data_IF_774413479122
#
_entry.id   IF_774413479122
#
_cell.length_a   1.000
_cell.length_b   1.000
_cell.length_c   1.000
_cell.angle_alpha   90.00
_cell.angle_beta   90.00
_cell.angle_gamma   90.00
#
_symmetry.space_group_name_H-M   'P 1'
#
loop_
_entity.id
_entity.type
_entity.pdbx_description
1 polymer ?
#
# COMPACT_ATOMS: atom_id res chain seq x y z
N UNK A 1 -13.74 2.01 21.51
CA UNK A 1 -12.80 0.67 22.28
C UNK A 1 -11.65 0.94 23.09
N UNK A 2 -11.68 1.06 24.15
CA UNK A 2 -10.96 1.40 24.96
C UNK A 2 -9.74 0.01 24.96
N UNK A 3 -8.95 0.22 24.18
CA UNK A 3 -8.09 -1.09 24.05
C UNK A 3 -6.83 -0.82 24.66
N UNK A 4 -5.96 -1.28 24.20
CA UNK A 4 -4.27 -1.38 25.62
C UNK A 4 -3.87 -0.17 24.72
N UNK A 5 -3.34 0.76 25.52
CA UNK A 5 -1.99 1.36 24.67
C UNK A 5 -0.61 0.25 24.68
N UNK A 6 -0.52 0.84 23.40
CA UNK A 6 1.20 -0.12 23.44
C UNK A 6 2.19 0.59 24.18
N UNK A 7 1.71 1.86 23.99
CA UNK A 7 3.18 3.13 24.77
C UNK A 7 3.72 2.86 26.31
N UNK A 8 2.53 2.55 26.57
CA UNK A 8 2.97 1.87 28.10
C UNK A 8 3.58 0.71 28.50
N UNK A 9 3.72 -0.10 27.42
CA UNK A 9 4.07 -1.65 27.88
C UNK A 9 5.73 -1.63 27.46
N UNK A 10 5.97 -2.17 28.41
CA UNK A 10 7.94 -2.97 28.20
C UNK A 10 7.90 -3.93 27.71
N UNK A 11 8.77 -4.00 26.83
CA UNK A 11 8.81 -5.21 26.38
C UNK A 11 8.50 -6.88 26.48
N UNK A 12 8.75 -6.99 27.78
CA UNK A 12 8.47 -8.04 28.15
C UNK A 12 6.66 -8.25 27.60
N UNK A 13 6.54 -7.48 29.14
CA UNK A 13 4.70 -7.21 28.69
C UNK A 13 4.31 -7.27 27.11
N UNK A 14 4.94 -6.50 25.71
CA UNK A 14 4.51 -6.35 24.59
C UNK A 14 4.52 -8.11 24.08
N UNK A 15 5.93 -8.77 24.16
CA UNK A 15 5.84 -10.23 24.16
C UNK A 15 4.86 -10.85 24.87
N UNK A 16 4.24 -10.69 25.85
CA UNK A 16 3.16 -11.50 26.38
C UNK A 16 1.77 -11.35 25.97
N UNK A 17 1.79 -9.67 25.61
CA UNK A 17 0.71 -9.40 24.41
C UNK A 17 0.39 -9.97 23.19
N UNK A 18 1.78 -10.03 22.68
CA UNK A 18 1.91 -11.00 21.35
C UNK A 18 1.50 -12.96 21.56
N UNK A 19 1.79 -13.15 22.33
CA UNK A 19 1.52 -14.74 22.71
C UNK A 19 0.45 -14.40 22.95
N UNK A 20 -0.40 -14.08 23.71
CA UNK A 20 -1.53 -14.31 24.19
C UNK A 20 -2.43 -13.60 23.35
N UNK A 21 -2.34 -12.37 22.01
CA UNK A 21 -3.02 -12.40 20.59
C UNK A 21 -2.71 -13.89 19.73
N UNK A 22 -1.22 -14.49 19.82
CA UNK A 22 -1.77 -15.82 18.75
C UNK A 22 -2.55 -16.87 19.33
N UNK A 23 -2.29 -16.87 20.66
CA UNK A 23 -3.32 -18.20 21.33
C UNK A 23 -4.86 -17.96 21.04
N UNK A 24 -4.87 -16.47 21.06
CA UNK A 24 -6.50 -16.33 20.40
C UNK A 24 -6.80 -16.60 19.21
N UNK A 25 -5.92 -16.11 18.47
CA UNK A 25 -6.35 -16.22 16.86
C UNK A 25 -6.38 -17.46 16.38
N UNK A 26 -5.42 -18.48 16.89
CA UNK A 26 -5.21 -19.63 16.59
C UNK A 26 -6.77 -20.73 17.02
N UNK A 27 -7.47 -20.28 18.38
CA UNK A 27 -8.53 -20.91 18.66
C UNK A 27 -9.53 -20.55 17.93
N UNK A 28 -9.40 -19.42 16.99
CA UNK A 28 -10.73 -18.87 16.18
C UNK A 28 -10.12 -18.91 14.41
N UNK A 29 -9.36 -19.29 14.05
CA UNK A 29 -8.54 -19.43 12.89
C UNK A 29 -9.53 -19.77 11.88
N UNK A 30 -10.49 -20.75 12.15
CA UNK A 30 -11.54 -21.55 11.23
C UNK A 30 -12.82 -20.10 10.86
N UNK A 31 -12.48 -19.23 11.66
CA UNK A 31 -13.77 -17.79 11.85
C UNK A 31 -12.70 -16.80 10.81
N UNK A 32 -11.35 -16.56 11.07
CA UNK A 32 -10.91 -15.43 10.58
C UNK A 32 -10.36 -15.57 9.32
N UNK A 33 -9.74 -17.21 8.90
CA UNK A 33 -9.43 -17.33 7.63
C UNK A 33 -10.00 -17.18 6.46
N UNK A 34 -11.68 -17.12 6.69
CA UNK A 34 -12.82 -17.36 6.09
C UNK A 34 -13.04 -16.04 5.25
N UNK A 35 -13.44 -16.62 4.10
CA UNK A 35 -13.67 -15.32 3.24
C UNK A 35 -15.05 -15.25 3.22
N UNK A 36 -15.81 -13.98 2.75
CA UNK A 36 -17.04 -13.87 2.87
C UNK A 36 -18.08 -15.15 2.06
N UNK A 37 -17.39 -15.47 0.80
CA UNK A 37 -17.57 -16.18 -0.11
C UNK A 37 -17.90 -17.66 0.43
N UNK A 38 -17.32 -17.60 1.00
CA UNK A 38 -17.26 -19.24 1.91
C UNK A 38 -18.49 -19.31 2.54
N UNK A 39 -18.84 -17.98 3.59
CA UNK A 39 -19.92 -17.62 4.29
C UNK A 39 -20.96 -18.81 3.57
N UNK A 40 -21.06 -17.86 2.30
CA UNK A 40 -22.69 -18.80 1.31
C UNK A 40 -22.59 -20.19 0.83
N UNK A 41 -21.19 -20.30 0.64
CA UNK A 41 -20.82 -21.62 -0.03
C UNK A 41 -20.18 -22.87 0.88
N UNK A 42 -20.03 -22.50 1.96
CA UNK A 42 -19.44 -23.61 2.99
C UNK A 42 -20.10 -23.63 4.35
N UNK A 43 -21.49 -22.31 4.39
CA UNK A 43 -22.34 -22.91 5.63
C UNK A 43 -21.25 -22.67 6.78
N UNK A 44 -20.38 -21.27 6.99
CA UNK A 44 -19.97 -21.00 7.73
C UNK A 44 -20.69 -20.81 9.25
N UNK A 45 -21.52 -20.24 9.32
CA UNK A 45 -22.80 -20.31 10.51
C UNK A 45 -22.53 -21.58 11.26
N UNK A 46 -23.34 -22.59 10.63
CA UNK A 46 -23.76 -24.05 10.79
C UNK A 46 -22.22 -24.25 11.47
N UNK A 47 -20.79 -23.88 11.00
CA UNK A 47 -19.65 -24.60 12.53
C UNK A 47 -19.77 -23.57 13.15
N UNK A 48 -20.44 -22.78 13.67
CA UNK A 48 -20.33 -21.92 15.09
C UNK A 48 -20.88 -22.88 16.45
N UNK A 49 -20.51 -22.96 17.50
CA UNK A 49 -21.22 -23.72 18.52
C UNK A 49 -22.69 -23.27 18.45
N UNK A 50 -23.63 -23.79 18.57
CA UNK A 50 -24.97 -24.15 18.72
C UNK A 50 -25.26 -22.79 19.42
N UNK A 51 -24.69 -22.98 20.66
CA UNK A 51 -25.22 -21.79 22.28
C UNK A 51 -24.93 -20.58 21.35
N UNK A 52 -23.67 -20.44 20.55
CA UNK A 52 -23.52 -19.30 19.93
C UNK A 52 -24.46 -18.39 18.83
N UNK A 53 -25.01 -19.48 18.14
CA UNK A 53 -25.82 -19.37 16.83
C UNK A 53 -27.40 -18.97 17.24
N UNK A 54 -28.03 -19.59 18.85
CA UNK A 54 -28.62 -19.53 19.45
C UNK A 54 -29.04 -18.02 19.93
N UNK A 55 -27.84 -17.30 20.23
CA UNK A 55 -27.35 -16.00 21.07
C UNK A 55 -27.41 -14.81 19.99
N UNK A 56 -26.86 -15.05 18.81
CA UNK A 56 -26.76 -14.16 17.61
C UNK A 56 -27.58 -14.67 16.67
N UNK A 57 -28.48 -15.29 16.87
CA UNK A 57 -29.48 -15.71 15.93
C UNK A 57 -30.74 -14.04 15.79
N UNK A 58 -31.05 -14.05 14.59
CA UNK A 58 -32.55 -12.96 15.34
C UNK A 58 -32.00 -11.50 15.27
N UNK A 59 -30.67 -11.56 15.64
CA UNK A 59 -29.98 -9.99 16.21
C UNK A 59 -30.01 -8.93 14.53
N UNK A 60 -30.40 -7.96 14.90
CA UNK A 60 -30.29 -6.61 14.02
C UNK A 60 -28.61 -5.82 14.21
N UNK A 61 -28.34 -5.59 13.18
CA UNK A 61 -26.78 -4.69 12.56
C UNK A 61 -26.55 -3.57 13.91
N UNK A 62 -27.79 -3.20 14.00
CA UNK A 62 -27.29 -1.93 15.42
C UNK A 62 -27.34 -3.14 16.92
N UNK A 63 -28.19 -4.43 17.03
CA UNK A 63 -27.80 -4.84 18.39
C UNK A 63 -26.29 -5.69 18.20
N UNK A 64 -26.06 -6.23 16.94
CA UNK A 64 -24.72 -6.46 16.99
C UNK A 64 -23.70 -5.71 17.33
N UNK A 65 -23.98 -4.08 16.69
CA UNK A 65 -22.70 -3.32 17.52
C UNK A 65 -22.64 -3.05 18.37
N UNK A 66 -24.12 -2.93 19.19
CA UNK A 66 -24.42 -2.31 20.87
C UNK A 66 -23.84 -3.77 21.49
N UNK A 67 -24.17 -4.54 20.88
CA UNK A 67 -24.18 -5.94 22.65
C UNK A 67 -22.74 -6.76 22.07
N UNK A 68 -22.39 -7.24 21.24
CA UNK A 68 -21.30 -7.49 20.63
C UNK A 68 -19.63 -6.88 20.46
N UNK A 69 -19.86 -5.97 19.69
CA UNK A 69 -19.22 -4.70 19.40
C UNK A 69 -18.58 -3.41 20.45
N UNK A 70 -19.68 -3.36 21.34
CA UNK A 70 -19.59 -2.45 22.57
C UNK A 70 -20.00 -1.06 22.15
N UNK A 71 -20.22 -0.68 21.21
CA UNK A 71 -20.48 0.57 20.59
C UNK A 71 -21.86 1.15 20.26
N UNK A 72 -22.25 1.34 21.89
CA UNK A 72 -24.02 1.68 22.00
C UNK A 72 -23.98 3.36 21.10
N UNK A 73 -25.00 3.58 20.89
CA UNK A 73 -25.36 4.53 20.64
C UNK A 73 -25.55 5.96 21.68
N UNK A 74 -25.58 7.15 21.34
CA UNK A 74 -25.74 8.23 22.84
C UNK A 74 -27.07 7.73 23.66
N UNK A 75 -26.78 7.86 24.32
CA UNK A 75 -28.15 7.28 25.69
C UNK A 75 -28.40 5.63 25.83
N UNK A 76 -28.05 4.75 24.13
CA UNK A 76 -28.44 3.40 24.59
C UNK A 76 -28.02 2.67 25.89
N UNK A 77 -28.70 1.96 26.48
CA UNK A 77 -28.53 1.03 27.23
C UNK A 77 -28.26 -0.17 26.91
N UNK A 78 -27.08 -1.02 26.86
CA UNK A 78 -27.35 -2.35 26.63
C UNK A 78 -27.74 -3.33 27.30
N UNK A 79 -28.82 -3.51 26.44
CA UNK A 79 -29.48 -4.77 26.93
C UNK A 79 -29.78 -6.33 25.88
N UNK A 80 -29.11 -7.10 26.74
CA UNK A 80 -29.67 -8.93 25.67
C UNK A 80 -31.21 -9.31 25.85
N UNK A 81 -31.01 -10.10 24.83
CA UNK A 81 -32.55 -10.75 25.08
C UNK A 81 -32.62 -11.80 25.28
N UNK A 82 -31.38 -12.60 25.79
CA UNK A 82 -31.49 -13.89 26.66
C UNK A 82 -29.78 -13.62 27.23
N UNK A 83 -29.42 -14.94 27.70
CA UNK A 83 -28.24 -14.72 28.36
C UNK A 83 -27.47 -15.44 27.74
N UNK A 84 -25.89 -14.37 27.11
CA UNK A 84 -24.92 -15.24 26.16
C UNK A 84 -24.18 -16.46 26.60
N UNK A 85 -23.98 -17.07 25.81
CA UNK A 85 -22.93 -18.43 26.61
C UNK A 85 -21.33 -17.93 26.70
N UNK A 86 -21.28 -18.18 27.57
CA UNK A 86 -19.99 -17.95 28.51
C UNK A 86 -18.57 -17.91 27.90
N UNK A 87 -18.38 -18.42 26.41
CA UNK A 87 -17.54 -18.88 25.24
C UNK A 87 -17.84 -17.75 24.67
N UNK A 88 -18.79 -16.68 24.65
CA UNK A 88 -19.18 -15.78 23.57
C UNK A 88 -18.84 -14.62 24.15
N UNK A 89 -18.78 -14.55 25.52
CA UNK A 89 -18.63 -13.05 26.62
C UNK A 89 -16.90 -13.02 26.25
N UNK A 90 -16.42 -14.61 26.76
CA UNK A 90 -15.11 -14.49 27.16
C UNK A 90 -14.19 -14.43 25.91
N UNK A 91 -14.88 -14.63 24.50
CA UNK A 91 -14.40 -14.07 23.69
C UNK A 91 -14.32 -12.50 23.10
N UNK A 92 -15.48 -11.82 23.43
CA UNK A 92 -15.94 -10.29 23.77
C UNK A 92 -14.62 -9.75 24.40
N UNK A 93 -14.96 -10.36 25.60
CA UNK A 93 -14.06 -9.47 26.86
C UNK A 93 -12.50 -9.49 26.69
N UNK A 94 -11.98 -11.23 25.66
CA UNK A 94 -10.58 -11.18 25.59
C UNK A 94 -10.24 -10.18 24.33
N UNK A 95 -11.02 -10.59 23.34
CA UNK A 95 -10.65 -9.31 21.97
C UNK A 95 -10.83 -7.85 22.63
N UNK A 96 -11.45 -6.93 23.50
CA UNK A 96 -11.61 -6.23 24.02
C UNK A 96 -10.55 -6.02 25.18
N UNK A 97 -9.45 -6.59 25.41
CA UNK A 97 -8.33 -6.80 26.36
C UNK A 97 -7.40 -6.76 25.79
N UNK A 98 -7.22 -7.42 24.60
CA UNK A 98 -6.21 -7.86 23.60
C UNK A 98 -6.09 -7.05 22.55
N UNK A 99 -6.93 -5.98 21.91
CA UNK A 99 -7.31 -5.15 21.04
C UNK A 99 -6.20 -3.90 21.57
N UNK A 100 -5.77 -3.43 19.86
CA UNK A 100 -4.99 -1.78 20.36
C UNK A 100 -5.64 -0.66 20.37
N UNK A 101 -5.33 -0.13 21.14
CA UNK A 101 -6.13 1.53 20.79
C UNK A 101 -6.05 1.61 19.44
N UNK A 102 -7.05 2.19 19.05
CA UNK A 102 -7.54 2.54 17.43
C UNK A 102 -7.61 4.54 17.38
N UNK A 103 -7.39 4.91 18.45
CA UNK A 103 -7.39 5.98 18.87
C UNK A 103 -5.75 6.36 18.74
N UNK A 104 -5.49 7.32 17.42
CA UNK A 104 -4.31 7.88 17.83
C UNK A 104 -4.12 9.34 18.48
N UNK A 105 -3.24 9.02 19.59
CA UNK A 105 -2.68 9.64 20.30
C UNK A 105 -2.19 11.36 19.69
N UNK A 106 -1.93 11.31 18.25
CA UNK A 106 -1.39 11.99 17.79
C UNK A 106 -2.18 13.30 17.64
N UNK A 107 -1.30 14.72 17.52
CA UNK A 107 -1.44 16.03 16.82
C UNK A 107 -1.24 15.13 15.19
N UNK A 108 -1.80 15.76 14.28
CA UNK A 108 -1.19 15.00 12.86
C UNK A 108 -0.07 15.32 12.62
N UNK A 109 1.19 14.15 12.70
CA UNK A 109 2.72 14.63 12.19
C UNK A 109 2.81 15.70 11.34
N UNK A 110 4.16 16.99 11.37
CA UNK A 110 3.90 17.93 10.63
C UNK A 110 4.15 17.55 9.04
N UNK A 111 4.51 15.77 9.05
CA UNK A 111 4.83 15.91 7.59
C UNK A 111 3.13 15.26 7.01
N UNK A 112 1.89 15.17 7.75
CA UNK A 112 0.58 15.41 7.36
C UNK A 112 0.12 16.99 7.00
N UNK A 113 0.47 17.51 7.49
CA UNK A 113 -0.17 18.81 7.63
C UNK A 113 0.25 19.51 6.42
N UNK A 114 1.08 19.17 5.89
CA UNK A 114 1.57 19.70 4.30
C UNK A 114 2.13 18.10 3.63
N UNK A 115 1.51 18.17 2.50
CA UNK A 115 0.95 17.17 1.67
C UNK A 115 2.12 17.05 1.06
N UNK A 116 3.66 16.13 1.23
CA UNK A 116 5.05 16.59 0.87
C UNK A 116 4.43 15.91 -1.30
N UNK A 117 3.56 14.61 -0.95
CA UNK A 117 3.50 14.33 -2.15
C UNK A 117 2.69 15.09 -3.05
N UNK A 118 2.48 16.69 -3.13
CA UNK A 118 2.26 17.69 -3.82
C UNK A 118 3.45 17.83 -4.49
N UNK A 119 4.82 17.93 -4.36
CA UNK A 119 6.01 18.52 -4.45
C UNK A 119 6.03 18.64 -6.00
N UNK A 120 6.65 20.02 -6.32
CA UNK A 120 6.98 20.43 -7.63
C UNK A 120 7.97 19.47 -8.75
N UNK A 121 8.80 18.53 -7.71
CA UNK A 121 9.71 17.71 -8.22
C UNK A 121 9.09 16.14 -8.98
N UNK A 122 7.66 16.24 -8.61
CA UNK A 122 7.14 14.87 -9.55
C UNK A 122 6.17 15.33 -10.08
N UNK A 123 6.55 15.78 -11.25
CA UNK A 123 5.38 16.10 -12.20
C UNK A 123 4.28 15.71 -12.23
N UNK A 124 2.82 16.51 -12.94
CA UNK A 124 1.52 15.84 -12.91
C UNK A 124 1.80 14.32 -13.79
N UNK A 125 2.58 14.34 -14.79
CA UNK A 125 2.65 12.77 -15.41
C UNK A 125 2.81 11.82 -14.34
N UNK A 126 3.98 11.77 -13.62
CA UNK A 126 3.95 10.87 -12.64
C UNK A 126 3.16 10.44 -11.40
N UNK A 127 1.83 11.14 -11.24
CA UNK A 127 0.95 11.31 -10.72
C UNK A 127 -0.34 10.50 -10.34
N UNK A 128 -0.41 10.18 -12.30
CA UNK A 128 -1.50 9.46 -13.10
C UNK A 128 -1.84 7.83 -12.45
N UNK A 129 -2.79 7.76 -12.21
CA UNK A 129 -2.88 6.50 -11.86
C UNK A 129 -2.65 6.05 -10.70
N UNK A 130 -1.77 7.21 -9.60
CA UNK A 130 -1.44 7.06 -7.82
C UNK A 130 -2.26 7.48 -7.28
N UNK A 131 -3.05 6.32 -6.07
CA UNK A 131 -3.66 6.93 -5.19
C UNK A 131 -2.66 7.72 -3.94
N UNK A 132 -3.32 8.43 -3.19
CA UNK A 132 -2.65 9.18 -2.50
C UNK A 132 -1.82 9.13 -1.71
N UNK A 133 -1.94 7.76 -0.81
CA UNK A 133 -1.18 6.86 -0.11
C UNK A 133 0.16 6.73 -0.72
N UNK A 134 -0.52 5.96 -1.71
CA UNK A 134 0.97 5.39 -2.74
C UNK A 134 1.91 6.01 -2.74
N UNK A 135 1.15 7.45 -3.38
CA UNK A 135 2.11 8.41 -3.81
C UNK A 135 2.94 9.19 -2.15
N UNK A 136 2.62 8.98 -1.12
CA UNK A 136 3.30 9.27 -0.04
C UNK A 136 4.67 7.77 0.14
N UNK A 137 3.73 6.67 -0.31
CA UNK A 137 4.68 5.61 0.32
C UNK A 137 5.87 5.76 -1.01
N UNK A 138 5.83 6.11 -2.25
CA UNK A 138 7.11 6.11 -3.12
C UNK A 138 7.79 7.22 -3.10
N UNK A 139 7.13 8.20 -2.38
CA UNK A 139 8.07 9.30 -1.77
C UNK A 139 8.75 8.96 -1.31
N UNK A 140 8.40 8.46 0.46
CA UNK A 140 9.04 7.78 1.20
C UNK A 140 10.25 7.11 1.10
N UNK A 141 10.19 5.64 0.34
CA UNK A 141 11.30 4.79 -0.67
C UNK A 141 12.30 5.41 -0.90
N UNK A 142 11.60 6.20 -1.84
CA UNK A 142 12.62 7.02 -2.97
C UNK A 142 13.96 7.60 -2.11
N UNK A 143 13.32 8.72 -1.45
CA UNK A 143 14.21 9.75 -0.76
C UNK A 143 14.97 8.78 0.04
N UNK A 144 14.43 7.37 0.63
CA UNK A 144 15.23 6.71 1.63
C UNK A 144 16.46 6.02 0.44
N UNK A 145 16.30 5.64 -0.15
CA UNK A 145 17.32 5.19 -1.13
C UNK A 145 17.84 5.98 -1.90
N UNK A 146 17.53 7.29 -2.21
CA UNK A 146 18.33 8.04 -2.89
C UNK A 146 19.15 8.28 -1.11
N UNK A 147 19.10 8.46 -0.14
CA UNK A 147 20.17 9.03 0.86
C UNK A 147 21.31 8.29 1.03
N UNK A 148 20.28 6.76 0.99
CA UNK A 148 21.57 5.30 0.70
C UNK A 148 22.32 5.28 -0.41
N UNK A 149 22.07 5.82 -1.51
CA UNK A 149 22.96 5.78 -2.94
C UNK A 149 23.80 6.81 -2.53
N UNK A 150 23.63 8.62 -1.89
CA UNK A 150 24.39 9.23 -1.78
C UNK A 150 25.82 8.53 -0.66
N UNK A 151 25.22 8.18 0.45
CA UNK A 151 26.34 7.26 1.70
C UNK A 151 27.07 6.46 1.03
N UNK A 152 26.41 5.17 0.42
CA UNK A 152 27.52 4.13 -0.11
C UNK A 152 28.04 4.93 -1.34
N UNK A 153 27.90 6.10 -2.01
CA UNK A 153 28.29 5.60 -3.83
C UNK A 153 27.14 4.65 -4.79
N UNK A 154 26.26 3.97 -4.33
CA UNK A 154 25.45 3.20 -4.89
C UNK A 154 25.00 3.65 -5.97
N UNK A 155 24.92 4.22 -7.17
CA UNK A 155 23.72 4.66 -8.07
C UNK A 155 23.09 3.49 -8.63
N UNK A 156 23.15 2.48 -8.80
CA UNK A 156 22.56 1.21 -9.31
C UNK A 156 21.67 0.85 -8.35
N UNK A 157 20.27 0.62 -9.05
CA UNK A 157 19.10 0.13 -7.38
C UNK A 157 18.53 -1.11 -8.38
N UNK A 158 17.87 -2.48 -7.96
CA UNK A 158 17.17 -3.24 -8.58
C UNK A 158 15.57 -3.17 -7.53
N UNK A 159 14.58 -2.80 -8.37
CA UNK A 159 13.46 -2.64 -7.42
C UNK A 159 12.55 -4.20 -7.87
N UNK A 160 12.45 -4.99 -7.21
CA UNK A 160 12.33 -6.36 -7.55
C UNK A 160 10.45 -6.53 -6.58
N UNK A 161 9.70 -6.99 -7.69
CA UNK A 161 8.11 -6.60 -7.66
C UNK A 161 8.10 -5.59 -7.78
N UNK A 162 8.44 -4.64 -8.89
CA UNK A 162 8.14 -3.06 -9.10
C UNK A 162 6.68 -3.02 -9.49
N UNK A 163 5.59 -3.99 -9.74
CA UNK A 163 4.45 -3.68 -10.21
C UNK A 163 4.32 -3.20 -11.74
N UNK A 164 3.68 -2.17 -11.40
CA UNK A 164 3.57 -0.90 -12.73
C UNK A 164 4.52 0.11 -12.80
N UNK A 165 5.48 -0.20 -11.96
CA UNK A 165 6.88 0.54 -12.25
C UNK A 165 7.14 2.43 -11.50
N UNK A 166 5.95 2.63 -10.77
CA UNK A 166 5.64 3.96 -9.90
C UNK A 166 6.99 4.28 -9.71
N UNK A 167 7.79 3.33 -8.20
CA UNK A 167 8.70 3.81 -7.68
C UNK A 167 9.95 3.99 -8.44
N UNK A 168 9.61 2.71 -9.58
CA UNK A 168 11.32 2.48 -10.34
C UNK A 168 11.00 3.79 -11.31
N UNK A 169 10.18 4.68 -12.01
CA UNK A 169 10.50 5.43 -12.48
C UNK A 169 10.16 6.58 -11.69
N UNK A 170 10.26 7.12 -10.42
CA UNK A 170 10.40 7.74 -9.48
C UNK A 170 12.05 7.56 -9.40
N UNK A 171 12.61 6.59 -9.05
CA UNK A 171 13.77 6.36 -8.65
C UNK A 171 14.80 7.06 -9.41
N UNK A 172 14.39 6.74 -11.16
CA UNK A 172 15.55 6.87 -12.24
C UNK A 172 14.72 8.13 -12.48
N UNK A 173 13.70 9.02 -12.56
CA UNK A 173 13.44 9.97 -13.68
C UNK A 173 13.06 11.73 -12.30
N UNK A 174 13.20 11.11 -11.19
CA UNK A 174 12.86 11.98 -10.22
C UNK A 174 13.99 12.14 -9.27
N UNK A 175 15.07 11.00 -9.24
CA UNK A 175 15.94 11.15 -8.35
C UNK A 175 17.30 10.96 -8.90
N UNK A 176 17.50 10.54 -10.30
CA UNK A 176 18.35 10.33 -11.32
C UNK A 176 19.37 8.81 -10.83
N UNK A 177 18.62 8.03 -10.04
CA UNK A 177 19.36 6.50 -10.42
C UNK A 177 19.23 5.56 -11.38
N UNK A 178 20.17 4.73 -11.36
CA UNK A 178 20.12 3.55 -12.50
C UNK A 178 19.45 2.85 -11.87
N UNK A 179 17.67 2.45 -12.23
CA UNK A 179 17.17 1.54 -11.95
C UNK A 179 16.86 0.56 -13.11
N UNK A 180 16.95 -1.03 -12.50
CA UNK A 180 16.50 -1.76 -13.22
C UNK A 180 15.53 -2.61 -12.02
N UNK A 181 14.33 -2.76 -13.22
CA UNK A 181 12.97 -3.30 -12.41
C UNK A 181 12.56 -4.91 -13.12
N UNK A 182 11.89 -5.49 -11.36
CA UNK A 182 11.98 -6.82 -12.07
C UNK A 182 10.11 -7.35 -11.41
N UNK A 183 9.33 -7.77 -12.43
CA UNK A 183 7.97 -8.01 -11.95
C UNK A 183 7.91 -9.83 -12.65
N UNK A 184 6.85 -10.15 -11.77
CA UNK A 184 6.49 -11.69 -12.46
C UNK A 184 5.59 -11.83 -13.41
N UNK A 185 4.70 -10.80 -13.28
CA UNK A 185 3.20 -10.64 -14.13
C UNK A 185 3.44 -10.09 -15.35
N UNK A 186 3.25 -10.63 -16.49
CA UNK A 186 3.35 -9.93 -17.46
C UNK A 186 2.52 -8.61 -17.54
N UNK A 187 1.21 -8.66 -17.29
CA UNK A 187 0.20 -7.53 -18.02
C UNK A 187 1.09 -6.53 -16.70
N UNK A 188 1.33 -6.62 -15.77
CA UNK A 188 2.33 -5.48 -14.87
C UNK A 188 2.96 -4.51 -15.97
N UNK A 189 4.28 -5.79 -16.22
CA UNK A 189 5.29 -5.76 -16.95
C UNK A 189 4.62 -4.48 -18.17
N UNK A 190 4.02 -5.03 -19.20
CA UNK A 190 3.44 -4.37 -20.27
C UNK A 190 2.45 -3.01 -20.05
N UNK A 191 2.14 -2.70 -18.64
CA UNK A 191 1.39 -1.48 -18.24
C UNK A 191 2.39 -0.97 -17.84
N UNK A 192 3.69 -1.28 -17.48
CA UNK A 192 4.34 -0.46 -16.74
C UNK A 192 4.91 0.43 -17.77
N UNK A 193 5.81 -0.54 -19.06
CA UNK A 193 6.22 0.10 -20.51
C UNK A 193 5.40 1.01 -20.99
N UNK A 194 4.03 1.15 -21.11
CA UNK A 194 3.19 1.74 -21.45
C UNK A 194 2.85 2.52 -20.67
N UNK A 195 3.29 2.97 -19.31
CA UNK A 195 3.29 4.33 -18.76
C UNK A 195 4.49 4.93 -18.83
N UNK A 196 5.65 4.01 -18.55
CA UNK A 196 7.27 4.62 -18.91
C UNK A 196 7.15 5.55 -20.13
N UNK A 197 6.83 4.57 -21.60
CA UNK A 197 6.58 5.27 -22.81
C UNK A 197 5.78 6.87 -22.84
N UNK A 198 4.21 6.89 -22.22
CA UNK A 198 3.06 8.11 -22.15
C UNK A 198 4.48 9.21 -21.60
N UNK A 199 5.34 8.98 -20.74
CA UNK A 199 6.09 9.86 -19.42
C UNK A 199 7.11 10.55 -20.70
N UNK A 200 7.95 9.58 -21.16
CA UNK A 200 8.80 10.20 -21.73
C UNK A 200 8.66 10.79 -23.26
N UNK A 201 7.51 10.38 -23.85
CA UNK A 201 6.82 11.18 -24.84
C UNK A 201 6.58 12.74 -24.34
N UNK A 202 6.28 12.68 -22.63
CA UNK A 202 5.62 13.72 -22.12
C UNK A 202 6.52 14.69 -22.11
N UNK A 203 7.48 13.94 -22.14
CA UNK A 203 9.05 14.86 -21.13
C UNK A 203 9.89 15.44 -22.44
N UNK A 204 9.96 14.88 -23.62
CA UNK A 204 10.06 15.57 -24.92
C UNK A 204 9.34 16.51 -25.69
N UNK A 205 8.03 16.21 -25.13
CA UNK A 205 6.88 17.58 -25.73
C UNK A 205 7.21 18.82 -25.10
N UNK A 206 7.83 18.56 -23.76
CA UNK A 206 8.40 19.84 -22.39
C UNK A 206 9.61 20.33 -23.46
N UNK A 207 10.68 19.35 -23.55
CA UNK A 207 11.86 19.92 -24.14
C UNK A 207 11.98 20.97 -25.55
N UNK A 208 10.71 20.28 -26.06
CA UNK A 208 10.82 21.38 -28.00
C UNK A 208 10.64 22.10 -28.23
N UNK A 209 9.49 22.46 -26.92
CA UNK A 209 9.01 24.34 -27.07
C UNK A 209 10.41 24.87 -26.44
N UNK A 210 10.81 24.99 -25.51
CA UNK A 210 12.37 25.41 -24.79
C UNK A 210 13.09 25.95 -26.17
N UNK A 211 13.74 24.93 -27.11
CA UNK A 211 14.20 24.91 -28.01
C UNK A 211 14.03 25.87 -29.01
N UNK A 212 12.71 26.15 -29.02
CA UNK A 212 11.80 27.20 -30.55
C UNK A 212 12.64 28.41 -29.40
N UNK A 213 11.90 28.53 -28.01
CA UNK A 213 11.93 29.88 -27.60
C UNK A 213 13.39 30.42 -27.84
N UNK A 214 14.39 29.73 -28.37
CA UNK A 214 16.07 30.68 -27.81
C UNK A 214 16.30 30.95 -29.33
N UNK A 215 15.78 31.23 -30.14
CA UNK A 215 16.24 31.81 -31.45
C UNK A 215 16.48 33.15 -31.47
N UNK A 216 17.62 33.83 -31.95
CA UNK A 216 18.09 35.42 -31.96
C UNK A 216 16.97 36.05 -32.71
N UNK A 217 16.63 37.20 -31.11
CA UNK A 217 15.57 37.93 -31.45
C UNK A 217 16.40 39.40 -32.86
N UNK A 218 15.63 39.09 -33.52
CA UNK A 218 15.77 40.30 -34.38
C UNK A 218 14.79 41.56 -33.66
N UNK A 219 15.06 42.86 -33.60
CA UNK A 219 14.61 43.89 -33.25
C UNK A 219 13.17 44.44 -33.45
N UNK A 220 12.44 44.72 -33.32
CA UNK A 220 11.30 45.38 -33.56
C UNK A 220 9.82 45.66 -32.35
N UNK A 221 10.21 46.83 -31.63
CA UNK A 221 8.66 47.98 -31.35
C UNK A 221 7.56 47.27 -31.11
N UNK A 222 7.14 47.83 -29.67
CA UNK A 222 6.12 48.66 -28.87
C UNK A 222 4.93 48.02 -28.64
N UNK A 223 4.11 47.68 -27.62
CA UNK A 223 2.73 48.06 -27.92
C UNK A 223 1.67 49.08 -27.10
N UNK A 224 0.61 49.24 -27.58
CA UNK A 224 -0.63 49.12 -26.92
C UNK A 224 -1.84 48.27 -26.88
N UNK A 225 -2.33 48.18 -25.88
CA UNK A 225 -3.19 48.57 -24.89
C UNK A 225 -4.45 49.15 -25.25
N UNK A 226 -5.88 48.25 -24.75
CA UNK A 226 -7.17 48.40 -24.64
C UNK A 226 -8.04 47.42 -23.93
N UNK A 227 -8.72 47.17 -22.86
CA UNK A 227 -9.87 47.41 -22.60
C UNK A 227 -11.06 46.56 -22.59
N UNK A 228 -11.12 45.67 -21.49
CA UNK A 228 -11.94 45.17 -21.14
C UNK A 228 -13.29 46.40 -21.40
N UNK A 229 -14.82 45.63 -21.88
CA UNK A 229 -15.34 45.00 -20.45
C UNK A 229 -17.02 43.62 -20.66
N UNK A 230 -16.73 43.03 -19.89
CA UNK A 230 -17.95 42.93 -19.27
C UNK A 230 -18.92 41.26 -19.42
N UNK A 231 -18.84 40.62 -18.47
CA UNK A 231 -20.03 39.88 -18.12
C UNK A 231 -21.40 40.02 -17.73
N UNK A 232 -22.55 39.60 -17.78
CA UNK A 232 -22.89 38.82 -16.88
C UNK A 232 -23.35 37.41 -16.76
N UNK A 233 -23.94 36.98 -15.79
CA UNK A 233 -24.47 36.05 -15.22
C UNK A 233 -25.67 34.74 -15.70
N UNK A 234 -25.46 34.19 -15.09
CA UNK A 234 -26.85 33.25 -15.33
C UNK A 234 -26.82 31.43 -15.68
N UNK A 235 -26.89 30.43 -14.76
CA UNK A 235 -26.95 29.40 -14.75
C UNK A 235 -28.43 28.81 -15.44
N UNK A 236 -28.97 27.70 -15.96
CA UNK A 236 -29.14 26.64 -14.91
C UNK A 236 -28.69 25.04 -16.01
N UNK A 237 -28.29 23.95 -14.82
CA UNK A 237 -28.68 22.47 -15.71
C UNK A 237 -30.00 22.04 -15.64
N UNK A 238 -30.23 20.98 -15.87
CA UNK A 238 -29.81 19.71 -16.19
C UNK A 238 -29.74 18.89 -16.75
N UNK A 239 -29.14 17.39 -16.36
CA UNK A 239 -29.83 16.32 -17.04
C UNK A 239 -28.98 15.15 -18.03
N UNK A 240 -28.61 13.91 -16.91
CA UNK A 240 -28.39 12.82 -17.31
C UNK A 240 -29.55 12.09 -18.42
N UNK A 241 -29.39 11.55 -19.21
CA UNK A 241 -30.40 9.96 -18.83
C UNK A 241 -29.04 8.78 -19.07
N UNK A 242 -28.77 7.47 -18.33
CA UNK A 242 -28.04 6.67 -18.46
C UNK A 242 -28.59 5.70 -19.70
N UNK A 243 -28.00 4.44 -20.01
CA UNK A 243 -28.03 3.01 -19.87
C UNK A 243 -26.54 2.13 -21.05
N UNK A 244 -26.27 1.02 -20.45
CA UNK A 244 -26.10 0.55 -21.34
C UNK A 244 -24.90 -0.36 -20.55
N UNK A 245 -25.67 -1.63 -19.73
CA UNK A 245 -24.66 -2.56 -19.26
C UNK A 245 -24.41 -3.48 -20.64
N UNK A 246 -22.67 -3.50 -20.34
CA UNK A 246 -22.17 -4.51 -21.38
C UNK A 246 -21.58 -6.20 -21.04
N UNK A 247 -22.17 -7.15 -20.95
CA UNK A 247 -21.92 -8.49 -20.72
C UNK A 247 -20.74 -8.74 -21.14
N UNK A 248 -20.22 -9.70 -20.77
CA UNK A 248 -19.18 -10.49 -21.25
C UNK A 248 -19.79 -11.83 -21.86
N UNK A 249 -19.59 -12.30 -22.85
CA UNK A 249 -19.76 -13.78 -23.22
C UNK A 249 -18.74 -15.02 -22.87
N UNK A 250 -18.95 -15.98 -23.37
CA UNK A 250 -17.98 -17.29 -22.63
C UNK A 250 -17.02 -17.73 -23.60
N UNK A 251 -15.93 -18.31 -22.77
CA UNK A 251 -14.46 -18.59 -23.30
C UNK A 251 -15.11 -19.79 -23.75
N UNK A 252 -14.54 -20.22 -25.02
CA UNK A 252 -14.03 -21.36 -25.58
C UNK A 252 -13.22 -22.24 -25.34
N UNK A 253 -13.10 -23.62 -25.44
CA UNK A 253 -12.00 -24.70 -24.83
C UNK A 253 -11.54 -25.45 -25.85
N UNK A 254 -10.26 -25.45 -26.05
CA UNK A 254 -9.50 -26.59 -26.39
C UNK A 254 -9.19 -27.82 -25.26
N UNK A 255 -9.85 -29.17 -25.23
CA UNK A 255 -9.77 -30.27 -26.04
C UNK A 255 -7.95 -30.65 -25.78
N UNK A 256 -7.37 -31.68 -24.75
CA UNK A 256 -6.45 -32.15 -24.17
C UNK A 256 -6.41 -33.18 -25.27
N UNK A 257 -4.93 -33.69 -25.52
CA UNK A 257 -4.33 -34.41 -25.97
C UNK A 257 -2.42 -34.98 -25.70
N UNK A 258 -2.71 -36.36 -25.22
CA UNK A 258 -1.55 -36.35 -24.93
C UNK A 258 -0.43 -37.13 -25.68
N UNK A 259 0.56 -37.10 -24.62
CA UNK A 259 1.85 -38.69 -24.92
C UNK A 259 3.09 -37.03 -26.39
N UNK A 260 4.50 -37.18 -25.11
CA UNK A 260 5.36 -37.68 -25.32
C UNK A 260 6.62 -38.05 -24.18
N UNK A 261 7.30 -39.23 -24.00
CA UNK A 261 7.88 -39.44 -22.92
C UNK A 261 9.72 -39.14 -23.53
N UNK A 262 10.40 -38.32 -22.96
CA UNK A 262 11.88 -38.50 -23.31
C UNK A 262 12.99 -38.68 -22.26
N UNK A 263 13.48 -39.53 -21.94
CA UNK A 263 14.47 -39.44 -20.32
C UNK A 263 15.62 -38.12 -20.52
N UNK A 264 16.16 -38.74 -19.36
CA UNK A 264 17.86 -37.59 -19.00
C UNK A 264 18.67 -37.43 -19.35
N UNK A 265 19.07 -36.22 -19.99
CA UNK A 265 20.47 -36.25 -20.94
C UNK A 265 21.01 -35.65 -19.39
N UNK A 266 22.60 -36.00 -19.05
CA UNK A 266 23.41 -36.00 -18.50
C UNK A 266 23.39 -34.71 -18.13
N UNK A 267 23.86 -34.04 -16.84
CA UNK A 267 24.62 -32.91 -16.98
C UNK A 267 25.90 -32.80 -16.71
N UNK A 268 26.77 -32.22 -16.92
CA UNK A 268 27.70 -31.76 -17.07
C UNK A 268 28.54 -31.69 -15.51
N UNK A 269 30.15 -31.96 -15.25
CA UNK A 269 30.12 -32.14 -13.65
C UNK A 269 30.28 -30.56 -12.83
N UNK A 270 29.78 -30.45 -11.80
CA UNK A 270 29.48 -29.13 -11.04
C UNK A 270 30.81 -28.61 -10.89
N UNK A 271 31.17 -27.22 -11.47
CA UNK A 271 31.97 -26.52 -11.12
C UNK A 271 32.28 -26.19 -9.56
N UNK A 272 33.35 -26.12 -9.26
CA UNK A 272 33.62 -25.69 -7.53
C UNK A 272 32.58 -24.38 -7.26
N UNK A 273 31.91 -24.48 -5.94
CA UNK A 273 31.35 -23.23 -5.55
C UNK A 273 32.44 -22.38 -5.87
N UNK A 274 32.26 -21.32 -7.18
CA UNK A 274 32.86 -20.03 -6.41
C UNK A 274 31.89 -19.16 -5.68
N UNK A 275 32.27 -18.93 -4.24
CA UNK A 275 32.26 -17.77 -3.29
C UNK A 275 31.37 -16.45 -4.43
N UNK A 276 30.18 -15.94 -4.80
CA UNK A 276 29.47 -15.10 -5.32
C UNK A 276 29.75 -13.95 -3.40
N UNK A 277 30.66 -13.20 -3.50
CA UNK A 277 29.85 -12.07 -2.73
C UNK A 277 28.54 -12.38 -1.99
N UNK A 278 28.01 -11.87 -1.15
CA UNK A 278 26.85 -12.31 -0.21
C UNK A 278 26.29 -10.60 -0.57
N UNK A 279 24.62 -10.24 -0.80
CA UNK A 279 24.67 -9.08 -0.38
C UNK A 279 24.03 -8.78 1.13
N UNK A 280 24.34 -7.90 1.79
CA UNK A 280 24.07 -7.80 3.01
C UNK A 280 22.57 -6.77 2.99
N UNK A 281 21.87 -7.60 3.87
CA UNK A 281 19.97 -7.19 3.52
C UNK A 281 19.71 -6.66 5.05
N UNK A 282 19.22 -5.39 4.93
CA UNK A 282 18.69 -4.79 6.45
C UNK A 282 17.62 -4.51 6.37
N UNK A 283 16.87 -4.39 7.01
CA UNK A 283 14.90 -3.95 7.93
C UNK A 283 15.47 -2.42 8.06
N UNK A 284 14.69 -1.70 7.42
CA UNK A 284 14.90 -0.13 7.64
C UNK A 284 13.77 0.37 7.84
N UNK A 285 13.87 1.02 8.84
CA UNK A 285 11.75 2.05 9.19
C UNK A 285 11.67 2.80 7.97
N UNK A 286 10.50 3.34 7.89
CA UNK A 286 10.37 3.81 6.68
C UNK A 286 9.13 4.79 6.94
N UNK A 287 8.37 4.29 7.96
CA UNK A 287 7.55 4.75 8.40
C UNK A 287 7.53 5.04 10.14
N UNK A 288 6.68 6.17 10.86
CA UNK A 288 6.75 6.02 12.12
C UNK A 288 5.68 4.04 12.51
N UNK A 289 6.17 3.24 13.35
CA UNK A 289 5.80 2.69 13.96
C UNK A 289 4.57 2.57 14.28
N UNK A 290 4.13 3.90 14.79
CA UNK A 290 2.80 4.49 15.38
C UNK A 290 2.34 5.08 14.29
N UNK A 291 2.20 5.25 12.99
CA UNK A 291 1.40 6.04 11.85
C UNK A 291 1.32 4.73 10.65
N UNK A 292 1.86 3.80 10.74
CA UNK A 292 1.77 2.78 9.68
C UNK A 292 2.39 1.74 10.40
N UNK A 293 1.65 0.21 10.36
CA UNK A 293 1.84 -1.14 10.52
C UNK A 293 2.87 -1.50 9.33
N UNK A 294 2.81 -0.99 8.25
CA UNK A 294 3.74 -1.34 6.75
C UNK A 294 4.82 -0.31 7.14
N UNK A 295 5.66 -0.22 8.04
CA UNK A 295 6.71 0.85 8.33
C UNK A 295 7.83 0.05 8.25
N UNK A 296 8.25 -0.67 7.33
CA UNK A 296 9.37 -1.85 7.17
C UNK A 296 9.82 -1.66 5.59
N UNK A 297 11.03 -1.71 5.24
CA UNK A 297 11.58 -1.78 3.78
C UNK A 297 12.69 -2.73 3.70
N UNK A 298 12.47 -3.89 3.40
CA UNK A 298 13.96 -4.67 3.16
C UNK A 298 14.89 -4.41 1.81
N UNK A 299 16.21 -3.64 2.36
CA UNK A 299 16.92 -2.84 1.45
C UNK A 299 18.41 -3.78 1.66
N UNK A 300 18.84 -4.33 0.13
CA UNK A 300 19.86 -5.33 0.16
C UNK A 300 21.28 -4.42 -0.93
N UNK A 301 22.42 -4.57 0.15
CA UNK A 301 23.27 -3.72 -0.77
C UNK A 301 24.64 -4.34 -0.79
N UNK A 302 25.56 -4.01 -2.09
CA UNK A 302 26.59 -5.11 -1.68
C UNK A 302 27.31 -4.76 -0.78
N UNK A 303 27.90 -3.67 0.07
CA UNK A 303 28.18 -3.31 0.76
C UNK A 303 27.40 -3.02 2.12
N UNK A 304 28.14 -3.78 3.54
CA UNK A 304 27.32 -3.53 4.90
C UNK A 304 26.64 -2.08 5.08
N UNK A 305 25.48 -1.49 5.26
CA UNK A 305 25.12 -0.63 5.42
C UNK A 305 25.39 -0.38 6.99
N UNK A 306 25.26 -0.78 7.95
CA UNK A 306 25.63 -0.13 9.30
C UNK A 306 26.68 0.58 9.39
N UNK A 307 27.97 1.04 8.56
CA UNK A 307 28.75 2.28 8.87
C UNK A 307 27.31 3.34 8.35
N UNK A 308 27.10 3.40 7.47
CA UNK A 308 26.23 4.52 6.60
C UNK A 308 24.94 4.24 7.63
N UNK A 309 24.56 3.81 8.25
CA UNK A 309 23.05 3.91 9.07
C UNK A 309 23.37 4.84 10.51
N UNK A 310 24.99 4.68 10.66
CA UNK A 310 25.58 5.29 11.88
C UNK A 310 25.11 7.07 11.91
N UNK A 311 25.40 7.15 10.09
CA UNK A 311 25.42 8.61 10.29
C UNK A 311 24.20 9.26 9.70
N UNK A 312 23.16 8.42 9.66
CA UNK A 312 21.56 9.01 9.67
C UNK A 312 20.92 8.99 10.96
N UNK A 313 21.24 8.47 11.93
CA UNK A 313 21.17 8.65 13.01
C UNK A 313 21.49 9.93 14.15
N UNK A 314 22.72 10.52 13.25
CA UNK A 314 23.10 11.34 13.79
C UNK A 314 23.08 13.23 13.18
N UNK A 315 21.93 12.61 11.84
CA UNK A 315 21.40 13.99 11.22
C UNK A 315 20.16 14.25 12.17
N UNK A 316 19.60 13.20 12.72
CA UNK A 316 17.87 13.27 13.08
C UNK A 316 17.98 14.04 14.85
N UNK A 317 19.54 13.71 15.40
CA UNK A 317 19.26 14.71 16.79
C UNK A 317 19.94 15.99 16.80
#
# INVERSE_FOLDING_TARGET
MPGVSARGLSLEERRQLAVNLTRVLALYRSILDAYIIEFFTDNLWGTLPCSWQEALDGLEPPELATQLLGMPGEGEVVRYRSVWPLTLLALKSTACALTFTRTPSFQTPSEFLENPSQSSRLTAPFRKHVRPKKQHEIRRLGELVKKLSNLTGCTQVVDVGSGQGHLSRFMSLGLGLMVKSIEGNQRLVERAQHLDWELLQALEKKRNPQIRAAGPTASGAGPPAATEPGCPAGSPGPGEPGSGLLQPGPPARPTGGDADSAGPAALPPRASPTFLPGFHAELLPIFSPELSPRNLVLVATKMPLGPALRALETEES
#
